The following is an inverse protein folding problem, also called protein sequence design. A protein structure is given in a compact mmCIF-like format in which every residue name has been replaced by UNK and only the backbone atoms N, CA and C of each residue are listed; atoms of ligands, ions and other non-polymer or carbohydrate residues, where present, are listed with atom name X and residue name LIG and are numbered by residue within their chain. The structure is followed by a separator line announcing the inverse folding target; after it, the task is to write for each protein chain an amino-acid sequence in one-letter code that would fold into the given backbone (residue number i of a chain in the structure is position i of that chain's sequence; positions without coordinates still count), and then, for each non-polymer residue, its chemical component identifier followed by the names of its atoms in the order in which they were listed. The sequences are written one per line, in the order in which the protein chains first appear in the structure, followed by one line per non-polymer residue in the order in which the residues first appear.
data_IF_128855834340
#
_entry.id   IF_128855834340
#
_cell.length_a   1.000
_cell.length_b   1.000
_cell.length_c   1.000
_cell.angle_alpha   90.00
_cell.angle_beta   90.00
_cell.angle_gamma   90.00
#
_symmetry.space_group_name_H-M   'P 1'
#
loop_
_entity.id
_entity.type
_entity.pdbx_description
1 polymer ?
#
# COMPACT_ATOMS: atom_id res chain seq x y z
N UNK A 1 -35.69 -7.15 -20.75
CA UNK A 1 -35.58 -7.93 -19.63
C UNK A 1 -34.17 -8.38 -19.55
N UNK A 2 -33.29 -7.51 -18.90
CA UNK A 2 -32.17 -8.07 -18.75
C UNK A 2 -32.03 -9.17 -18.04
N UNK A 3 -31.02 -10.37 -18.95
CA UNK A 3 -31.65 -11.85 -18.23
C UNK A 3 -29.84 -12.08 -17.67
N UNK A 4 -30.71 -12.06 -16.15
CA UNK A 4 -29.67 -12.16 -15.01
C UNK A 4 -28.47 -12.87 -15.06
N UNK A 5 -26.91 -12.72 -15.56
CA UNK A 5 -26.12 -13.26 -16.05
C UNK A 5 -25.59 -14.77 -14.96
N UNK A 6 -25.59 -15.74 -15.18
CA UNK A 6 -25.52 -16.82 -14.39
C UNK A 6 -24.15 -16.49 -13.35
N UNK A 7 -24.36 -17.06 -11.98
CA UNK A 7 -23.87 -16.70 -10.65
C UNK A 7 -22.50 -17.15 -11.42
N UNK A 8 -22.54 -18.07 -11.78
CA UNK A 8 -20.89 -19.30 -12.44
C UNK A 8 -19.68 -18.06 -13.36
N UNK A 9 -20.86 -17.13 -13.99
CA UNK A 9 -20.64 -15.95 -14.85
C UNK A 9 -19.25 -15.31 -14.15
N UNK A 10 -20.06 -14.07 -12.66
CA UNK A 10 -19.45 -13.71 -11.70
C UNK A 10 -18.42 -14.43 -11.39
N UNK A 11 -18.67 -15.42 -10.86
CA UNK A 11 -17.25 -16.23 -10.12
C UNK A 11 -16.39 -16.48 -11.45
N UNK A 12 -16.40 -16.77 -12.22
CA UNK A 12 -15.19 -16.31 -13.43
C UNK A 12 -14.53 -15.24 -13.66
N UNK A 13 -15.40 -14.11 -13.89
CA UNK A 13 -15.65 -12.63 -13.99
C UNK A 13 -14.20 -12.20 -13.13
N UNK A 14 -14.57 -12.49 -11.40
CA UNK A 14 -13.75 -12.29 -10.14
C UNK A 14 -12.69 -12.85 -10.48
N UNK A 15 -12.37 -13.94 -10.62
CA UNK A 15 -11.17 -14.74 -10.30
C UNK A 15 -10.30 -14.34 -11.74
N UNK A 16 -11.18 -13.70 -13.07
CA UNK A 16 -10.15 -13.42 -14.11
C UNK A 16 -9.70 -11.71 -13.61
N UNK A 17 -10.15 -11.41 -12.60
CA UNK A 17 -10.10 -9.88 -12.32
C UNK A 17 -9.09 -9.85 -11.14
N UNK A 18 -8.94 -11.18 -10.18
CA UNK A 18 -7.95 -10.94 -9.00
C UNK A 18 -6.58 -11.63 -9.87
N UNK A 19 -6.00 -11.97 -11.14
CA UNK A 19 -5.22 -12.66 -11.45
C UNK A 19 -4.84 -11.80 -12.41
N UNK A 20 -5.51 -10.72 -13.11
CA UNK A 20 -5.20 -9.89 -13.72
C UNK A 20 -4.69 -8.57 -13.06
N UNK A 21 -5.03 -8.22 -12.01
CA UNK A 21 -5.15 -7.02 -10.64
C UNK A 21 -3.62 -7.53 -10.79
N UNK A 22 -3.32 -8.45 -10.34
CA UNK A 22 -1.86 -8.94 -9.92
C UNK A 22 -0.51 -9.08 -11.27
N UNK A 23 -1.25 -9.33 -11.86
CA UNK A 23 -0.53 -8.99 -13.39
C UNK A 23 -0.03 -7.68 -13.79
N UNK A 24 -1.09 -6.94 -13.57
CA UNK A 24 -1.18 -5.37 -13.95
C UNK A 24 -0.24 -4.19 -13.00
N UNK A 25 -0.37 -5.15 -11.62
CA UNK A 25 0.49 -4.32 -10.42
C UNK A 25 1.96 -4.78 -10.51
N UNK A 26 2.33 -5.64 -11.15
CA UNK A 26 3.76 -6.26 -11.71
C UNK A 26 3.89 -5.95 -12.48
N UNK A 27 2.97 -5.48 -13.55
CA UNK A 27 3.96 -4.64 -14.97
C UNK A 27 4.10 -3.34 -14.23
N UNK A 28 3.40 -2.91 -13.30
CA UNK A 28 3.88 -1.55 -13.02
C UNK A 28 4.53 -1.13 -11.88
N UNK A 29 5.14 -2.67 -10.99
CA UNK A 29 5.56 -2.97 -9.95
C UNK A 29 7.49 -2.99 -9.87
N UNK A 30 8.16 -2.17 -10.72
CA UNK A 30 9.02 -1.70 -10.96
C UNK A 30 9.43 -0.15 -11.33
N UNK A 31 8.43 0.44 -11.95
CA UNK A 31 8.84 1.61 -12.55
C UNK A 31 8.15 2.83 -11.60
N UNK A 32 7.96 2.30 -10.18
CA UNK A 32 7.91 3.68 -9.28
C UNK A 32 8.62 4.36 -9.03
N UNK A 33 9.40 4.63 -9.76
CA UNK A 33 10.69 5.93 -9.47
C UNK A 33 9.49 6.74 -8.61
N UNK A 34 9.95 6.34 -7.53
CA UNK A 34 9.44 8.08 -6.64
C UNK A 34 9.55 9.38 -7.24
N UNK A 35 8.95 10.26 -8.02
CA UNK A 35 9.43 11.65 -8.26
C UNK A 35 9.84 12.03 -7.00
N UNK A 36 9.54 11.68 -5.89
CA UNK A 36 10.05 12.46 -4.63
C UNK A 36 12.22 11.22 -4.88
N UNK A 37 12.47 12.00 -5.02
CA UNK A 37 13.87 11.92 -4.59
C UNK A 37 13.98 11.77 -2.81
N UNK A 38 13.61 11.08 -1.86
CA UNK A 38 13.85 11.06 -0.84
C UNK A 38 15.17 11.88 0.02
N UNK A 39 14.75 12.62 0.63
CA UNK A 39 15.88 13.09 1.31
C UNK A 39 16.98 12.12 1.70
N UNK A 40 18.26 12.12 1.43
CA UNK A 40 18.81 10.88 1.68
C UNK A 40 19.23 10.76 3.35
N UNK A 41 17.92 9.86 3.56
CA UNK A 41 18.11 9.51 5.48
C UNK A 41 18.67 8.24 5.17
N UNK A 42 19.94 7.82 5.57
CA UNK A 42 20.17 6.65 6.23
C UNK A 42 18.88 6.36 7.24
N UNK A 43 18.28 5.06 7.28
CA UNK A 43 17.33 4.68 7.93
C UNK A 43 17.80 4.54 9.39
N UNK A 44 17.61 5.93 10.08
CA UNK A 44 18.14 6.02 11.53
C UNK A 44 17.54 5.04 12.76
N UNK A 45 16.99 4.06 12.43
CA UNK A 45 16.01 3.05 13.22
C UNK A 45 14.89 4.01 13.70
N UNK A 46 13.69 2.80 13.70
CA UNK A 46 12.48 3.08 14.28
C UNK A 46 12.31 3.94 14.90
N UNK A 47 11.78 4.77 15.95
CA UNK A 47 11.99 5.38 17.47
C UNK A 47 11.05 6.07 17.79
N UNK A 48 10.34 6.06 18.74
CA UNK A 48 9.18 6.71 19.06
C UNK A 48 9.08 8.10 19.62
N UNK A 49 8.07 8.55 18.85
CA UNK A 49 8.09 10.09 18.69
C UNK A 49 8.63 10.93 20.39
N UNK A 50 8.73 12.14 19.89
CA UNK A 50 9.18 12.77 21.00
C UNK A 50 8.77 14.63 20.60
N UNK A 51 8.44 15.02 21.29
CA UNK A 51 7.58 16.34 21.30
C UNK A 51 8.98 17.42 20.45
N UNK A 52 8.30 17.76 19.13
CA UNK A 52 9.30 18.67 18.54
C UNK A 52 9.86 17.74 17.13
N UNK A 53 9.35 16.51 16.97
CA UNK A 53 9.46 16.06 15.48
C UNK A 53 8.27 16.74 14.66
N UNK A 54 8.65 16.58 13.44
CA UNK A 54 8.06 16.00 12.44
C UNK A 54 6.73 15.49 12.31
N UNK A 55 5.60 15.49 12.22
CA UNK A 55 4.19 14.75 12.60
C UNK A 55 4.33 13.64 11.21
N UNK A 56 4.88 14.59 10.19
CA UNK A 56 4.92 14.51 8.48
C UNK A 56 5.53 12.70 8.90
N UNK A 57 6.57 12.81 9.57
CA UNK A 57 7.44 11.83 9.60
C UNK A 57 7.65 10.37 10.29
N UNK A 58 5.54 10.52 10.89
CA UNK A 58 5.14 9.32 11.87
C UNK A 58 4.74 8.49 10.83
N UNK A 59 5.46 7.08 11.13
CA UNK A 59 4.82 5.91 10.86
C UNK A 59 3.73 5.48 11.27
N UNK A 60 2.65 5.41 10.67
CA UNK A 60 1.39 4.71 11.46
C UNK A 60 1.47 3.61 11.21
N UNK A 61 2.21 3.28 10.33
CA UNK A 61 2.04 1.46 10.26
C UNK A 61 2.93 0.40 11.51
N UNK A 62 3.75 1.26 11.97
CA UNK A 62 4.50 0.57 12.73
C UNK A 62 4.09 0.94 13.96
N UNK A 63 3.12 2.48 14.77
CA UNK A 63 2.69 3.04 15.06
C UNK A 63 1.29 2.18 15.72
N UNK A 64 0.46 1.77 14.60
CA UNK A 64 -0.93 1.21 14.79
C UNK A 64 -0.52 -0.42 15.34
N UNK A 65 0.99 -0.95 15.53
CA UNK A 65 1.09 -2.51 15.84
C UNK A 65 1.87 -2.37 17.20
N UNK A 66 2.75 -0.93 17.33
CA UNK A 66 2.91 -0.48 19.15
C UNK A 66 2.12 0.12 20.02
N UNK A 67 1.30 0.21 19.62
CA UNK A 67 0.39 1.07 20.05
C UNK A 67 1.00 2.57 20.98
N UNK A 68 1.62 2.92 20.25
CA UNK A 68 2.55 4.03 20.59
C UNK A 68 2.64 4.94 19.34
N UNK A 69 3.06 6.42 18.75
CA UNK A 69 3.37 6.97 17.98
C UNK A 69 5.07 6.96 17.77
N UNK A 70 5.11 6.11 16.18
CA UNK A 70 6.83 6.25 15.86
C UNK A 70 7.30 6.97 14.84
N UNK A 71 8.34 7.45 14.62
CA UNK A 71 8.54 8.01 13.12
C UNK A 71 9.70 7.06 12.40
#
# INVERSE_FOLDING_TARGET
MAEALPKEVFKKIRQLEIRTRGSVNSLFGGEYHSAFKGKGVEFAEVREYQFGDDVRAIDWNVSARRDDVYI
#
